data_IF_468551235000
#
_entry.id   IF_468551235000
#
_cell.length_a   1.000
_cell.length_b   1.000
_cell.length_c   1.000
_cell.angle_alpha   90.00
_cell.angle_beta   90.00
_cell.angle_gamma   90.00
#
_symmetry.space_group_name_H-M   'P 1'
#
loop_
_entity.id
_entity.type
_entity.pdbx_description
1 polymer ?
#
# COMPACT_ATOMS: atom_id res chain seq x y z
N UNK A 1 -65.78 -9.29 25.50
CA UNK A 1 -64.73 -8.77 23.91
C UNK A 1 -62.99 -8.01 24.61
N UNK A 2 -62.17 -9.28 24.52
CA UNK A 2 -60.76 -9.32 25.00
C UNK A 2 -60.16 -9.04 22.76
N UNK A 3 -59.80 -7.68 23.64
CA UNK A 3 -58.54 -7.56 22.31
C UNK A 3 -57.45 -7.66 22.52
N UNK A 4 -57.26 -8.82 21.67
CA UNK A 4 -55.33 -9.19 22.04
C UNK A 4 -54.81 -8.10 20.82
N UNK A 5 -53.77 -7.23 21.49
CA UNK A 5 -53.14 -6.44 20.63
C UNK A 5 -51.60 -7.39 20.47
N UNK A 6 -51.44 -8.32 19.66
CA UNK A 6 -49.97 -8.84 19.07
C UNK A 6 -49.29 -7.50 18.88
N UNK A 7 -48.00 -7.47 20.18
CA UNK A 7 -46.94 -6.29 19.63
C UNK A 7 -46.08 -7.33 19.00
N UNK A 8 -45.96 -7.16 17.77
CA UNK A 8 -44.95 -7.41 17.00
C UNK A 8 -43.44 -7.06 17.56
N UNK A 9 -42.94 -7.81 17.76
CA UNK A 9 -41.33 -7.53 17.84
C UNK A 9 -40.35 -7.45 16.68
N UNK A 10 -40.35 -6.30 16.21
CA UNK A 10 -39.39 -6.03 15.26
C UNK A 10 -37.76 -6.13 15.49
N UNK A 11 -37.28 -7.61 15.38
CA UNK A 11 -36.10 -7.66 15.92
C UNK A 11 -35.25 -7.03 14.55
N UNK A 12 -34.93 -5.71 14.84
CA UNK A 12 -33.57 -5.46 13.47
C UNK A 12 -32.32 -6.38 14.06
N UNK A 13 -32.14 -7.32 13.30
CA UNK A 13 -30.86 -7.70 13.09
C UNK A 13 -29.52 -6.65 12.34
N UNK A 14 -28.71 -6.03 13.38
CA UNK A 14 -27.93 -5.24 12.96
C UNK A 14 -26.84 -6.24 12.49
N UNK A 15 -27.02 -6.26 10.60
CA UNK A 15 -25.49 -6.41 10.14
C UNK A 15 -24.82 -5.51 10.47
N UNK A 16 -23.85 -6.18 11.34
CA UNK A 16 -22.36 -5.68 11.69
C UNK A 16 -21.72 -6.02 10.32
N UNK A 17 -21.82 -5.35 9.33
CA UNK A 17 -20.64 -4.99 8.18
C UNK A 17 -19.21 -4.45 8.93
N UNK A 18 -18.39 -6.27 8.94
CA UNK A 18 -17.36 -5.59 9.42
C UNK A 18 -16.32 -5.15 8.32
N UNK A 19 -15.75 -3.97 8.71
CA UNK A 19 -14.97 -3.27 7.83
C UNK A 19 -13.83 -3.63 8.03
N UNK A 20 -13.61 -4.73 6.32
CA UNK A 20 -12.26 -5.22 6.19
C UNK A 20 -11.94 -4.24 6.58
N UNK A 21 -10.61 -4.54 6.37
CA UNK A 21 -9.28 -3.64 6.47
C UNK A 21 -8.66 -3.97 5.23
N UNK A 22 -8.48 -2.80 4.34
CA UNK A 22 -8.08 -2.81 3.26
C UNK A 22 -6.65 -3.15 3.52
N UNK A 23 -6.14 -3.83 2.58
CA UNK A 23 -4.62 -4.24 2.41
C UNK A 23 -3.70 -2.98 1.72
N UNK A 24 -1.86 -3.30 2.03
CA UNK A 24 -1.33 -2.62 1.14
C UNK A 24 -1.75 -2.66 -0.42
N UNK A 25 -1.80 -3.46 -1.09
CA UNK A 25 -2.49 -3.53 -2.51
C UNK A 25 -3.90 -3.04 -2.80
N UNK A 26 -4.60 -2.63 -1.65
CA UNK A 26 -5.60 -2.44 -2.24
C UNK A 26 -5.09 -0.24 -1.74
N UNK A 27 -4.22 -0.03 -1.32
CA UNK A 27 -3.96 1.12 -0.77
C UNK A 27 -3.11 1.81 -1.58
N UNK A 28 -2.36 0.47 -2.53
CA UNK A 28 -1.60 1.21 -3.36
C UNK A 28 -2.34 1.50 -4.92
N UNK A 29 -3.45 0.92 -5.11
CA UNK A 29 -4.56 0.64 -6.42
C UNK A 29 -5.31 2.39 -5.86
N UNK A 30 -5.81 2.57 -4.81
CA UNK A 30 -6.30 3.82 -4.69
C UNK A 30 -5.32 4.80 -4.76
N UNK A 31 -4.08 4.82 -4.41
CA UNK A 31 -3.14 6.06 -4.71
C UNK A 31 -2.58 6.08 -5.71
N UNK A 32 -3.14 5.51 -6.68
CA UNK A 32 -2.15 5.51 -7.47
C UNK A 32 -0.82 4.84 -8.04
N UNK A 33 0.24 4.99 -6.74
CA UNK A 33 1.37 5.19 -6.76
C UNK A 33 1.55 3.89 -5.75
N UNK A 34 2.97 3.31 -6.54
CA UNK A 34 4.05 2.30 -5.20
C UNK A 34 4.89 3.07 -4.44
N UNK A 35 4.89 3.19 -3.13
CA UNK A 35 5.89 3.75 -2.34
C UNK A 35 7.02 2.43 -1.97
N UNK A 36 8.27 2.58 -2.57
CA UNK A 36 9.43 1.98 -2.95
C UNK A 36 10.12 2.18 -1.94
N UNK A 37 10.66 1.53 -0.67
CA UNK A 37 11.78 1.86 -0.31
C UNK A 37 13.12 1.01 -0.89
N UNK A 38 14.26 2.05 -0.57
CA UNK A 38 15.53 1.64 -1.61
C UNK A 38 16.70 1.82 -0.86
N UNK A 39 17.74 1.86 -0.81
CA UNK A 39 19.31 1.84 0.33
C UNK A 39 19.39 3.39 -0.88
N UNK A 40 20.28 4.40 -0.18
CA UNK A 40 20.87 5.55 -1.17
C UNK A 40 22.36 4.91 -1.05
N UNK A 41 23.10 5.55 -2.52
CA UNK A 41 24.54 5.56 -2.55
C UNK A 41 25.05 3.87 -3.22
N UNK A 42 24.31 3.16 -3.32
CA UNK A 42 24.49 1.79 -3.65
C UNK A 42 24.26 1.69 -5.52
N UNK A 43 25.10 1.81 -6.05
CA UNK A 43 25.36 1.63 -7.08
C UNK A 43 25.26 0.55 -7.67
N UNK A 44 24.19 0.27 -8.80
CA UNK A 44 24.07 -1.14 -9.50
C UNK A 44 22.84 -1.09 -8.55
N UNK A 45 22.33 -0.97 -7.36
CA UNK A 45 21.66 -1.29 -7.08
C UNK A 45 20.14 -0.18 -6.65
N UNK A 46 20.08 0.47 -5.90
CA UNK A 46 19.74 1.93 -6.19
C UNK A 46 20.42 3.33 -5.49
N UNK A 47 20.76 3.71 -7.01
CA UNK A 47 21.39 5.37 -6.83
C UNK A 47 21.30 6.38 -8.25
N UNK A 48 21.01 7.29 -7.83
CA UNK A 48 20.42 8.18 -8.65
C UNK A 48 22.11 7.93 -9.91
N UNK A 49 21.48 8.09 -11.41
CA UNK A 49 22.38 8.27 -12.11
C UNK A 49 22.84 9.49 -12.78
N UNK A 50 23.57 9.89 -13.75
CA UNK A 50 24.59 11.11 -14.22
C UNK A 50 23.09 12.29 -13.92
N UNK A 51 22.16 12.14 -14.60
CA UNK A 51 20.86 12.84 -14.79
C UNK A 51 19.93 12.98 -13.79
N UNK A 52 19.93 12.46 -12.33
CA UNK A 52 19.49 12.28 -10.98
C UNK A 52 18.32 10.88 -11.29
N UNK A 53 18.25 10.90 -12.30
CA UNK A 53 17.03 9.87 -12.11
C UNK A 53 17.94 7.89 -11.62
N UNK A 54 16.30 7.55 -10.69
CA UNK A 54 17.16 6.57 -10.08
C UNK A 54 17.61 5.20 -10.89
N UNK A 55 18.34 4.78 -10.17
CA UNK A 55 18.60 3.38 -11.61
C UNK A 55 19.45 2.60 -10.75
N UNK A 56 19.29 0.69 -11.23
CA UNK A 56 19.70 -0.05 -10.30
C UNK A 56 18.76 -1.31 -10.23
N UNK A 57 19.58 -2.40 -9.74
CA UNK A 57 19.00 -3.53 -9.58
C UNK A 57 17.16 -3.58 -8.68
N UNK A 58 17.28 -2.79 -7.76
CA UNK A 58 16.40 -2.53 -6.79
C UNK A 58 14.96 -1.48 -7.08
N UNK A 59 15.80 -0.60 -8.50
CA UNK A 59 15.04 0.20 -8.84
C UNK A 59 14.24 -0.40 -10.08
N UNK A 60 14.82 -1.27 -10.98
CA UNK A 60 14.21 -1.73 -11.45
C UNK A 60 12.87 -2.95 -11.09
N UNK A 61 13.30 -3.88 -10.29
CA UNK A 61 11.89 -4.42 -9.31
C UNK A 61 11.17 -3.48 -9.30
N UNK A 62 11.15 -2.41 -8.17
CA UNK A 62 10.05 -1.30 -7.67
C UNK A 62 9.24 -1.04 -9.00
N UNK A 63 9.99 -0.93 -10.07
CA UNK A 63 9.32 -0.24 -11.28
C UNK A 63 8.72 -1.59 -12.06
N UNK A 64 8.82 -2.91 -11.86
CA UNK A 64 8.51 -4.02 -12.25
C UNK A 64 7.04 -4.65 -11.55
N UNK A 65 7.09 -4.30 -10.19
CA UNK A 65 6.01 -4.39 -9.26
C UNK A 65 4.91 -3.31 -9.60
N UNK A 66 5.40 -2.16 -9.65
CA UNK A 66 4.49 -1.01 -10.25
C UNK A 66 3.68 -0.92 -12.00
N UNK A 67 4.34 -1.86 -12.33
CA UNK A 67 3.79 -1.98 -14.20
C UNK A 67 3.43 -3.41 -13.69
N UNK A 68 3.11 -3.95 -12.94
CA UNK A 68 2.33 -5.13 -12.71
C UNK A 68 0.75 -5.14 -11.85
N UNK A 69 1.13 -3.88 -10.99
CA UNK A 69 -0.39 -3.56 -9.85
C UNK A 69 -1.06 -2.60 -10.76
N UNK A 70 -0.19 -1.68 -11.11
CA UNK A 70 -0.99 -0.29 -11.56
C UNK A 70 -0.62 0.05 -13.13
N UNK A 71 0.00 -1.01 -13.87
CA UNK A 71 0.04 -0.77 -15.42
C UNK A 71 0.79 -0.03 -15.70
N UNK A 72 1.74 0.76 -15.15
CA UNK A 72 2.64 2.16 -15.11
C UNK A 72 3.87 1.58 -14.70
N UNK A 73 5.15 1.28 -14.97
CA UNK A 73 6.35 1.39 -14.16
C UNK A 73 7.06 2.43 -14.23
N UNK A 74 6.28 4.18 -14.47
CA UNK A 74 6.57 5.32 -13.39
C UNK A 74 5.79 5.67 -12.52
N UNK A 75 4.85 4.75 -12.36
CA UNK A 75 4.14 4.78 -10.62
C UNK A 75 4.58 4.41 -9.37
N UNK A 76 5.73 4.98 -9.34
CA UNK A 76 6.95 4.74 -8.05
C UNK A 76 7.19 5.63 -7.28
N UNK A 77 6.99 6.21 -5.84
CA UNK A 77 7.82 6.93 -5.42
C UNK A 77 8.75 6.46 -4.55
N UNK A 78 10.46 6.65 -5.02
CA UNK A 78 11.62 5.48 -4.42
C UNK A 78 11.28 7.02 -2.95
N UNK A 79 11.51 5.73 -1.75
CA UNK A 79 11.67 6.47 -0.63
C UNK A 79 12.88 5.82 0.01
N UNK A 80 13.99 7.10 0.05
CA UNK A 80 15.59 6.40 0.17
C UNK A 80 15.53 6.05 1.98
N UNK A 81 15.75 4.74 2.41
CA UNK A 81 15.83 4.09 3.90
C UNK A 81 17.21 3.93 4.07
N UNK A 82 17.52 3.60 4.96
CA UNK A 82 18.99 2.91 5.92
C UNK A 82 18.71 1.28 6.47
N UNK A 83 19.84 0.90 6.54
CA UNK A 83 19.50 -0.34 7.47
C UNK A 83 18.74 -0.43 8.81
N UNK A 84 18.36 0.99 9.29
CA UNK A 84 17.95 1.04 10.99
C UNK A 84 16.37 1.67 10.40
N UNK A 85 16.42 1.90 9.35
CA UNK A 85 15.00 2.93 9.33
C UNK A 85 14.01 2.10 8.24
N UNK A 86 14.59 1.02 7.30
CA UNK A 86 13.49 0.54 6.30
C UNK A 86 12.45 -0.06 6.86
N UNK A 87 12.81 -1.22 8.01
CA UNK A 87 11.81 -2.18 8.12
C UNK A 87 10.93 -1.43 8.94
N UNK A 88 10.91 0.10 9.99
CA UNK A 88 10.10 0.64 10.88
C UNK A 88 9.03 1.26 9.58
N UNK A 89 9.70 2.04 8.22
CA UNK A 89 9.07 2.49 7.35
C UNK A 89 7.68 1.60 6.93
N UNK A 90 9.01 0.56 6.49
CA UNK A 90 7.76 -0.68 6.30
C UNK A 90 6.33 -1.03 6.98
N UNK A 91 6.81 -0.85 8.48
CA UNK A 91 6.09 -1.87 9.42
C UNK A 91 4.79 -0.31 9.54
N UNK A 92 5.00 1.19 9.19
CA UNK A 92 4.19 1.89 9.56
C UNK A 92 3.44 2.34 8.48
N UNK A 93 4.24 1.43 7.23
CA UNK A 93 3.35 2.18 6.06
C UNK A 93 3.45 3.07 4.73
N UNK A 94 4.68 3.92 5.64
CA UNK A 94 5.30 5.00 4.96
C UNK A 94 5.83 4.61 3.24
N UNK A 95 6.69 3.06 3.01
CA UNK A 95 6.87 2.37 2.05
C UNK A 95 5.94 1.10 2.18
N UNK A 96 6.06 0.62 0.85
CA UNK A 96 5.07 -0.43 0.52
C UNK A 96 5.58 -1.75 0.65
N UNK A 97 6.87 -1.13 -0.11
CA UNK A 97 7.95 -2.55 -0.21
C UNK A 97 8.88 -2.43 -0.17
N UNK A 98 10.30 -2.85 0.08
CA UNK A 98 11.78 -2.96 0.38
C UNK A 98 12.54 -3.45 -0.40
#
# INVERSE_FOLDING_TARGET
MKKTVFLGALTVAGLAAGVAAAGTLDDVKARGKLNCGVTTGLVGFAAPDANGEWAGFDVSICRAVAAAVLGDPKAVEFVPTTGKTRFTALASGEIDML
#
